data_IF_051028414327
#
_entry.id   IF_051028414327
#
_cell.length_a   1.000
_cell.length_b   1.000
_cell.length_c   1.000
_cell.angle_alpha   90.00
_cell.angle_beta   90.00
_cell.angle_gamma   90.00
#
_symmetry.space_group_name_H-M   'P 1'
#
loop_
_entity.id
_entity.type
_entity.pdbx_description
1 polymer ?
#
# COMPACT_ATOMS: atom_id res chain seq x y z
N UNK A 1 -39.76 74.18 66.63
CA UNK A 1 -38.28 73.63 66.95
C UNK A 1 -37.24 74.00 65.44
N UNK A 2 -36.16 74.75 65.68
CA UNK A 2 -34.88 75.00 65.56
C UNK A 2 -34.75 75.41 63.52
N UNK A 3 -33.67 76.06 63.53
CA UNK A 3 -33.93 76.35 61.96
C UNK A 3 -32.37 76.14 61.09
N UNK A 4 -31.86 76.47 59.99
CA UNK A 4 -30.51 76.82 59.33
C UNK A 4 -30.02 76.34 58.28
N UNK A 5 -30.00 76.80 56.84
CA UNK A 5 -29.55 77.62 56.47
C UNK A 5 -27.75 76.78 56.17
N UNK A 6 -27.12 76.72 54.80
CA UNK A 6 -26.06 77.34 54.53
C UNK A 6 -25.16 75.93 54.14
N UNK A 7 -24.42 75.51 53.10
CA UNK A 7 -23.15 75.16 53.07
C UNK A 7 -21.84 75.77 53.37
N UNK A 8 -20.40 75.74 52.91
CA UNK A 8 -19.87 74.51 51.70
C UNK A 8 -18.79 73.91 51.61
N UNK A 9 -18.04 73.39 50.63
CA UNK A 9 -16.73 73.31 50.47
C UNK A 9 -16.22 71.93 50.83
N UNK A 10 -15.86 70.69 49.70
CA UNK A 10 -14.76 70.09 49.60
C UNK A 10 -13.85 69.47 50.76
N UNK A 11 -13.48 67.95 50.61
CA UNK A 11 -12.10 67.51 50.78
C UNK A 11 -12.19 66.01 50.31
N UNK A 12 -10.94 66.00 49.87
CA UNK A 12 -10.53 65.18 48.74
C UNK A 12 -10.46 63.52 48.54
N UNK A 13 -11.21 62.59 48.00
CA UNK A 13 -10.56 61.15 48.17
C UNK A 13 -9.45 61.07 47.64
N UNK A 14 -8.35 60.18 48.21
CA UNK A 14 -7.67 59.39 47.99
C UNK A 14 -7.84 58.28 47.78
N UNK A 15 -8.09 57.07 46.72
CA UNK A 15 -8.33 55.46 46.45
C UNK A 15 -6.98 55.02 46.27
N UNK A 16 -6.51 54.66 47.68
CA UNK A 16 -5.81 53.00 47.75
C UNK A 16 -5.99 52.24 46.81
N UNK A 17 -5.28 52.41 45.17
CA UNK A 17 -5.13 50.51 44.77
C UNK A 17 -4.27 49.72 45.18
N UNK A 18 -4.28 49.14 45.34
CA UNK A 18 -3.49 47.43 46.19
C UNK A 18 -3.14 46.88 44.46
N UNK A 19 -1.80 46.89 44.09
CA UNK A 19 -1.31 46.02 43.22
C UNK A 19 -1.35 44.86 43.51
N UNK A 20 -2.16 43.47 42.71
CA UNK A 20 -1.83 42.19 42.86
C UNK A 20 -0.98 42.35 41.82
N UNK A 21 0.31 41.55 42.21
CA UNK A 21 1.11 41.09 41.08
C UNK A 21 0.52 39.88 40.66
N UNK A 22 0.03 39.50 39.60
CA UNK A 22 -0.20 37.85 39.26
C UNK A 22 1.48 37.52 39.25
N UNK A 23 1.83 36.90 39.64
CA UNK A 23 2.95 35.73 39.23
C UNK A 23 2.77 35.16 38.17
N UNK A 24 2.95 35.22 36.80
CA UNK A 24 3.17 34.40 35.86
C UNK A 24 4.50 33.45 35.90
N UNK A 25 4.27 32.53 36.70
CA UNK A 25 5.06 31.06 36.35
C UNK A 25 4.90 30.67 34.80
N UNK A 26 6.25 31.32 34.57
CA UNK A 26 6.93 30.55 33.13
C UNK A 26 7.01 28.78 33.26
N UNK A 27 5.90 28.51 32.78
CA UNK A 27 6.37 26.52 33.14
C UNK A 27 7.10 26.65 31.56
N UNK A 28 8.24 26.31 31.63
CA UNK A 28 9.08 26.08 29.97
C UNK A 28 8.02 24.85 29.93
N UNK A 29 7.50 24.79 28.09
CA UNK A 29 6.90 23.71 27.66
C UNK A 29 7.85 22.63 27.99
N UNK A 30 6.51 21.47 28.77
CA UNK A 30 7.33 20.39 28.84
C UNK A 30 7.99 19.43 27.43
N UNK A 31 8.80 18.42 27.78
CA UNK A 31 9.16 17.87 26.30
C UNK A 31 8.17 17.46 25.52
N UNK A 32 7.66 18.09 24.41
CA UNK A 32 6.39 17.03 23.30
C UNK A 32 6.35 15.71 23.56
N UNK A 33 5.19 15.49 23.53
CA UNK A 33 4.63 13.90 23.76
C UNK A 33 5.09 13.12 22.10
N UNK A 34 6.05 11.90 22.26
CA UNK A 34 6.37 11.26 21.11
C UNK A 34 5.01 11.38 20.01
N UNK A 35 5.84 11.13 18.74
CA UNK A 35 4.49 11.22 17.93
C UNK A 35 4.16 10.00 17.88
N UNK A 36 3.07 10.10 17.61
CA UNK A 36 2.30 8.10 17.43
C UNK A 36 2.84 7.07 17.00
N UNK A 37 3.12 6.01 17.05
CA UNK A 37 3.79 5.39 16.69
C UNK A 37 2.96 3.75 16.51
N UNK A 38 3.18 3.15 15.22
CA UNK A 38 2.32 1.98 15.19
C UNK A 38 3.12 0.65 15.80
N UNK A 39 2.41 -0.17 16.22
CA UNK A 39 3.56 -1.41 17.20
C UNK A 39 3.82 -2.11 16.03
N UNK A 40 5.64 -2.31 16.55
CA UNK A 40 6.20 -3.01 16.14
C UNK A 40 6.37 -4.63 15.56
N UNK A 41 6.13 -4.74 14.48
CA UNK A 41 5.82 -5.82 14.02
C UNK A 41 7.20 -6.85 14.54
N UNK A 42 6.97 -7.76 15.12
CA UNK A 42 8.26 -8.88 15.12
C UNK A 42 8.11 -10.21 15.16
N UNK A 43 8.58 -10.97 14.15
CA UNK A 43 7.93 -12.31 13.84
C UNK A 43 7.28 -12.62 12.83
N UNK A 44 6.47 -13.68 12.90
CA UNK A 44 5.31 -14.20 11.94
C UNK A 44 3.99 -13.48 12.01
N UNK A 45 3.39 -13.09 11.45
CA UNK A 45 1.71 -12.79 11.53
C UNK A 45 0.88 -14.23 11.47
N UNK A 46 -0.05 -13.78 12.37
CA UNK A 46 -1.37 -14.90 11.46
C UNK A 46 -2.81 -14.32 11.68
N UNK A 47 -3.71 -15.51 11.56
CA UNK A 47 -4.63 -14.72 10.84
C UNK A 47 -6.33 -15.55 11.52
N UNK A 48 -6.98 -14.98 12.70
CA UNK A 48 -7.96 -15.28 13.64
C UNK A 48 -9.39 -14.53 12.78
N UNK A 49 -10.22 -15.49 12.24
CA UNK A 49 -11.33 -14.44 11.97
C UNK A 49 -10.94 -13.03 11.17
N UNK A 50 -11.86 -11.94 11.33
CA UNK A 50 -10.82 -10.77 10.59
C UNK A 50 -9.78 -10.24 11.57
N UNK A 51 -8.85 -10.52 12.32
CA UNK A 51 -8.12 -9.82 12.91
C UNK A 51 -6.64 -10.72 12.73
N UNK A 52 -5.31 -9.81 12.12
CA UNK A 52 -4.33 -10.24 12.34
C UNK A 52 -3.79 -10.11 13.64
N UNK A 53 -2.80 -11.31 13.74
CA UNK A 53 -2.46 -11.32 15.43
C UNK A 53 -0.77 -11.56 15.08
N UNK A 54 0.34 -11.21 16.02
CA UNK A 54 1.64 -11.31 16.36
C UNK A 54 2.18 -12.74 16.85
N UNK A 55 3.20 -13.03 16.92
CA UNK A 55 3.76 -13.87 17.13
C UNK A 55 2.73 -14.45 18.72
N UNK A 56 2.57 -13.40 19.55
CA UNK A 56 2.17 -13.86 21.42
C UNK A 56 0.44 -13.87 21.11
N UNK A 57 0.11 -13.55 19.83
CA UNK A 57 -1.60 -13.68 19.64
C UNK A 57 -1.88 -12.18 19.83
N UNK A 58 -1.10 -11.22 19.95
CA UNK A 58 -2.11 -10.06 20.20
C UNK A 58 -2.37 -9.09 18.96
N UNK A 59 -3.67 -8.77 19.16
CA UNK A 59 -4.26 -8.30 17.54
C UNK A 59 -3.08 -6.51 17.64
N UNK A 60 -2.87 -7.00 15.66
CA UNK A 60 -2.13 -5.83 15.64
C UNK A 60 -2.69 -5.15 14.16
N UNK A 61 -2.80 -4.19 13.75
CA UNK A 61 -2.64 -3.76 12.46
C UNK A 61 -1.42 -3.25 11.68
N UNK A 62 -1.52 -3.21 10.27
CA UNK A 62 -0.64 -3.12 9.45
C UNK A 62 -0.88 -1.96 8.65
N UNK A 63 0.11 -1.06 9.07
CA UNK A 63 0.23 0.34 8.64
C UNK A 63 1.09 0.68 8.06
N UNK A 64 1.18 0.46 6.97
CA UNK A 64 2.52 0.68 6.13
C UNK A 64 2.26 2.24 4.88
N UNK A 65 3.10 2.27 4.06
CA UNK A 65 3.50 2.68 3.11
C UNK A 65 3.76 2.22 2.02
N UNK A 66 3.45 2.31 0.30
CA UNK A 66 3.74 1.66 -0.43
C UNK A 66 5.36 2.42 -1.12
N UNK A 67 6.25 1.48 -1.23
CA UNK A 67 7.45 1.69 -1.43
C UNK A 67 7.88 1.66 -2.93
N UNK A 68 7.91 2.99 -3.56
CA UNK A 68 8.12 2.66 -5.43
C UNK A 68 9.30 2.38 -5.57
N UNK A 69 9.81 2.04 -6.83
CA UNK A 69 10.93 1.75 -7.55
C UNK A 69 11.30 0.17 -8.20
N UNK A 70 11.11 -0.57 -7.79
CA UNK A 70 11.48 -2.07 -7.71
C UNK A 70 10.29 -3.14 -8.83
N UNK A 71 8.89 -2.60 -9.16
CA UNK A 71 7.86 -3.46 -9.42
C UNK A 71 8.51 -2.35 -11.09
N UNK A 72 9.13 -1.44 -11.35
CA UNK A 72 9.28 -0.79 -12.79
C UNK A 72 10.37 -1.43 -13.55
N UNK A 73 10.27 -1.65 -14.94
CA UNK A 73 11.51 -1.98 -15.99
C UNK A 73 11.12 -3.22 -16.20
N UNK A 74 12.07 -4.06 -17.15
CA UNK A 74 11.91 -5.08 -18.02
C UNK A 74 13.45 -6.12 -17.35
N UNK A 75 13.79 -6.03 -16.10
CA UNK A 75 15.32 -6.54 -16.03
C UNK A 75 16.48 -5.54 -15.51
N UNK A 76 16.46 -4.22 -16.20
CA UNK A 76 17.43 -3.29 -15.85
C UNK A 76 17.46 -2.37 -14.91
N UNK A 77 18.22 -1.71 -14.22
CA UNK A 77 18.40 -0.73 -13.36
C UNK A 77 18.07 0.13 -14.18
N UNK A 78 17.49 0.97 -13.60
CA UNK A 78 16.98 2.27 -13.75
C UNK A 78 18.16 3.14 -14.14
N UNK A 79 18.22 3.70 -15.36
CA UNK A 79 19.43 5.00 -15.68
C UNK A 79 19.06 6.21 -15.65
N UNK A 80 19.37 7.30 -15.58
CA UNK A 80 19.48 8.35 -14.74
C UNK A 80 18.37 9.39 -15.72
N UNK A 81 18.40 9.38 -17.06
CA UNK A 81 18.07 9.91 -17.69
C UNK A 81 16.49 9.52 -18.35
N UNK A 82 15.98 8.47 -17.59
CA UNK A 82 14.22 7.77 -17.88
C UNK A 82 14.31 7.92 -16.43
N UNK A 83 12.69 8.14 -16.15
CA UNK A 83 11.96 7.92 -15.30
C UNK A 83 11.34 6.66 -15.08
N UNK A 84 10.81 6.11 -15.82
CA UNK A 84 10.04 5.47 -16.34
C UNK A 84 11.04 4.32 -16.86
N UNK A 85 11.98 3.94 -17.18
CA UNK A 85 12.73 2.58 -17.66
C UNK A 85 13.63 2.10 -16.46
N UNK A 86 13.30 1.12 -16.09
CA UNK A 86 13.93 0.26 -15.39
C UNK A 86 14.11 0.23 -13.57
N UNK A 87 14.20 -0.76 -12.85
CA UNK A 87 14.02 -0.79 -11.62
C UNK A 87 14.87 0.20 -10.87
N UNK A 88 14.74 0.86 -9.40
CA UNK A 88 15.37 1.39 -8.58
C UNK A 88 15.04 0.86 -7.46
N UNK A 89 16.36 0.91 -6.11
CA UNK A 89 16.19 0.68 -4.75
C UNK A 89 15.80 2.27 -4.45
N UNK A 90 15.23 2.27 -3.13
CA UNK A 90 15.12 3.31 -2.67
C UNK A 90 16.41 4.03 -2.04
N UNK A 91 16.42 5.26 -1.49
CA UNK A 91 17.73 6.37 -1.28
C UNK A 91 17.60 5.38 0.25
N UNK A 92 18.43 5.67 1.40
CA UNK A 92 18.74 5.39 2.54
C UNK A 92 18.42 6.21 3.37
N UNK A 93 17.62 7.30 3.15
CA UNK A 93 16.83 7.79 3.93
C UNK A 93 15.29 7.10 4.12
N UNK A 94 14.84 6.53 2.82
CA UNK A 94 13.55 5.93 3.00
C UNK A 94 13.69 4.94 4.14
N UNK A 95 14.30 4.34 4.53
CA UNK A 95 14.12 3.66 5.98
C UNK A 95 13.86 4.08 7.03
N UNK A 96 14.81 4.77 7.46
CA UNK A 96 14.56 5.80 8.36
C UNK A 96 13.21 6.50 8.46
N UNK A 97 13.64 7.34 7.48
CA UNK A 97 11.91 8.12 7.38
C UNK A 97 10.76 6.97 7.79
N UNK A 98 10.91 6.40 7.32
CA UNK A 98 8.97 5.49 7.59
C UNK A 98 9.46 5.22 8.80
N UNK A 99 10.46 4.55 9.37
CA UNK A 99 10.06 3.82 10.68
C UNK A 99 10.53 5.38 11.74
N UNK A 100 10.63 6.42 11.26
CA UNK A 100 10.63 7.79 12.31
C UNK A 100 9.44 8.26 12.21
N UNK A 101 8.72 8.09 10.99
CA UNK A 101 7.57 8.88 10.67
C UNK A 101 6.14 7.79 11.82
N UNK A 102 6.71 6.44 12.17
CA UNK A 102 5.79 5.72 12.93
C UNK A 102 4.77 4.34 12.02
N UNK A 103 5.40 4.41 11.27
CA UNK A 103 4.81 3.56 10.49
C UNK A 103 5.30 1.92 10.70
N UNK A 104 4.80 0.54 10.46
CA UNK A 104 5.42 -0.43 11.00
C UNK A 104 5.55 -1.84 9.93
N UNK A 105 5.17 -1.14 8.49
CA UNK A 105 5.77 -2.46 7.41
C UNK A 105 5.45 -1.16 6.35
N UNK A 106 5.91 -1.61 5.05
CA UNK A 106 5.78 -1.31 3.92
C UNK A 106 5.32 -2.27 3.23
N UNK A 107 4.51 -1.91 1.97
CA UNK A 107 4.29 -2.72 0.70
C UNK A 107 5.37 -2.29 -0.37
N UNK A 108 5.63 -3.17 -0.60
CA UNK A 108 7.18 -3.06 -1.52
C UNK A 108 7.23 -3.80 -3.42
N UNK A 109 6.34 -3.02 -4.19
CA UNK A 109 5.80 -3.17 -5.52
C UNK A 109 7.16 -4.06 -6.01
N UNK A 110 7.50 -5.18 -6.76
CA UNK A 110 8.17 -5.99 -7.21
C UNK A 110 7.43 -6.69 -8.46
N UNK A 111 8.33 -7.00 -9.59
CA UNK A 111 7.58 -7.14 -10.82
C UNK A 111 8.30 -8.90 -11.74
N UNK A 112 7.66 -9.08 -11.73
CA UNK A 112 8.02 -10.97 -12.22
C UNK A 112 8.98 -10.60 -13.89
N UNK A 113 8.64 -9.06 -14.39
CA UNK A 113 9.85 -9.02 -15.44
C UNK A 113 11.32 -8.63 -15.40
N UNK A 114 10.93 -8.18 -13.93
CA UNK A 114 12.26 -8.00 -13.04
C UNK A 114 12.99 -9.09 -12.87
N UNK A 115 12.22 -10.02 -11.85
CA UNK A 115 13.20 -11.39 -11.64
C UNK A 115 13.19 -12.18 -12.86
N UNK A 116 12.94 -12.20 -14.12
CA UNK A 116 12.54 -13.15 -15.22
C UNK A 116 12.72 -12.54 -16.23
N UNK A 117 14.15 -11.93 -16.80
CA UNK A 117 13.89 -10.90 -17.44
C UNK A 117 14.29 -11.65 -18.99
N UNK A 118 14.33 -13.07 -19.12
CA UNK A 118 14.54 -13.96 -19.97
C UNK A 118 13.64 -14.88 -19.95
N UNK A 119 13.35 -15.72 -20.90
CA UNK A 119 12.43 -16.77 -20.87
C UNK A 119 12.94 -18.12 -20.36
N UNK A 120 12.44 -18.83 -19.03
CA UNK A 120 12.45 -19.94 -19.19
C UNK A 120 12.99 -21.23 -20.05
N UNK A 121 13.48 -22.16 -20.17
CA UNK A 121 14.00 -23.25 -21.02
C UNK A 121 12.95 -24.49 -20.48
N UNK A 122 12.33 -24.66 -21.02
CA UNK A 122 11.37 -26.00 -20.93
C UNK A 122 12.44 -27.12 -21.40
N UNK A 123 12.31 -27.85 -20.05
CA UNK A 123 12.95 -29.32 -19.91
C UNK A 123 12.30 -29.95 -20.66
N UNK A 124 12.75 -31.26 -21.31
CA UNK A 124 12.44 -32.66 -22.25
C UNK A 124 11.24 -33.64 -21.28
N UNK A 125 11.23 -33.39 -19.74
CA UNK A 125 10.63 -33.71 -18.73
C UNK A 125 8.89 -32.98 -18.63
N UNK A 126 9.47 -31.46 -19.09
CA UNK A 126 8.34 -30.72 -19.53
C UNK A 126 8.10 -29.76 -18.26
N UNK A 127 9.45 -30.00 -17.25
CA UNK A 127 9.66 -28.46 -16.13
C UNK A 127 10.42 -27.67 -16.46
N UNK A 128 10.55 -26.54 -16.22
CA UNK A 128 11.32 -25.43 -16.15
C UNK A 128 12.35 -24.84 -15.90
N UNK A 129 13.36 -24.39 -16.76
CA UNK A 129 14.90 -24.34 -16.15
C UNK A 129 14.80 -22.60 -16.21
N UNK A 130 14.92 -22.31 -15.11
CA UNK A 130 14.94 -20.41 -14.76
C UNK A 130 16.50 -19.90 -14.73
N UNK A 131 16.39 -18.78 -15.19
CA UNK A 131 17.72 -18.20 -15.18
C UNK A 131 17.52 -16.54 -14.55
N UNK A 132 16.98 -16.53 -13.44
CA UNK A 132 16.71 -15.60 -12.45
C UNK A 132 17.62 -14.40 -12.46
N UNK A 133 17.32 -12.99 -12.72
CA UNK A 133 18.14 -12.23 -12.72
C UNK A 133 18.73 -11.94 -11.22
N UNK A 134 19.86 -12.10 -10.71
CA UNK A 134 20.22 -12.15 -9.62
C UNK A 134 21.24 -10.88 -8.89
N UNK A 135 21.34 -9.98 -10.00
CA UNK A 135 21.00 -8.23 -9.49
C UNK A 135 20.12 -7.86 -9.50
N UNK A 136 19.09 -7.97 -9.40
CA UNK A 136 17.79 -8.02 -8.93
C UNK A 136 17.62 -8.35 -7.92
N UNK A 137 17.38 -9.45 -7.69
CA UNK A 137 17.31 -10.32 -6.57
C UNK A 137 18.37 -9.76 -5.14
N UNK A 138 20.05 -9.59 -5.29
CA UNK A 138 20.89 -8.79 -4.83
C UNK A 138 20.54 -7.71 -4.40
N UNK A 139 19.79 -7.19 -4.84
CA UNK A 139 18.83 -5.66 -4.42
C UNK A 139 18.31 -6.00 -3.56
N UNK A 140 16.99 -6.83 -4.06
CA UNK A 140 16.09 -6.79 -3.28
C UNK A 140 16.11 -7.33 -1.63
N UNK A 141 17.18 -8.38 -1.82
CA UNK A 141 17.95 -8.64 -0.39
C UNK A 141 18.42 -7.54 0.20
N UNK A 142 18.56 -6.16 -0.25
CA UNK A 142 19.47 -5.03 0.27
C UNK A 142 18.13 -4.72 0.78
N UNK A 143 17.18 -4.22 0.17
CA UNK A 143 15.94 -3.48 0.50
C UNK A 143 15.44 -4.20 1.93
N UNK A 144 15.22 -5.50 1.80
CA UNK A 144 14.27 -6.02 2.74
C UNK A 144 15.46 -5.94 3.75
N UNK A 145 16.52 -6.17 3.90
CA UNK A 145 17.63 -6.28 5.56
C UNK A 145 17.67 -4.81 5.67
N UNK A 146 17.73 -3.66 4.89
CA UNK A 146 17.45 -2.39 5.20
C UNK A 146 15.80 -2.09 5.95
N UNK A 147 15.00 -2.67 5.28
CA UNK A 147 13.90 -2.56 6.10
C UNK A 147 13.68 -2.90 7.65
N UNK A 148 14.63 -4.28 7.44
CA UNK A 148 14.12 -4.95 8.63
C UNK A 148 15.40 -4.61 9.85
N UNK A 149 16.59 -3.79 9.45
CA UNK A 149 17.25 -3.46 10.44
C UNK A 149 16.40 -1.79 11.14
N UNK A 150 15.86 -1.63 10.76
CA UNK A 150 14.85 -0.55 11.04
C UNK A 150 13.44 -0.82 11.72
N UNK A 151 13.23 -1.79 11.90
CA UNK A 151 11.99 -2.70 12.86
C UNK A 151 10.98 -2.41 11.82
N UNK A 152 10.88 -2.50 10.42
CA UNK A 152 9.72 -2.10 9.26
C UNK A 152 9.61 -3.67 8.86
N UNK A 153 8.44 -4.04 8.78
CA UNK A 153 8.23 -5.43 8.04
C UNK A 153 7.78 -5.04 6.66
N UNK A 154 7.94 -6.49 6.10
CA UNK A 154 8.11 -5.86 4.48
C UNK A 154 6.63 -6.78 3.77
N UNK A 155 5.54 -6.08 2.98
CA UNK A 155 4.85 -6.98 1.84
C UNK A 155 5.12 -6.96 0.88
N UNK A 156 5.47 -7.81 0.36
CA UNK A 156 6.18 -7.89 -0.99
C UNK A 156 4.76 -7.81 -2.19
N UNK A 157 4.70 -7.04 -3.10
CA UNK A 157 3.46 -6.79 -4.18
C UNK A 157 3.95 -7.39 -4.96
N UNK A 158 3.38 -8.42 -6.02
CA UNK A 158 3.53 -8.87 -7.27
C UNK A 158 2.78 -7.92 -8.44
N UNK A 159 3.42 -6.34 -8.16
CA UNK A 159 3.13 -5.37 -9.02
C UNK A 159 2.95 -5.56 -10.77
N UNK A 160 1.63 -4.70 -11.49
CA UNK A 160 1.94 -4.06 -12.55
C UNK A 160 0.99 -3.45 -12.99
N UNK A 161 1.43 -2.27 -13.44
CA UNK A 161 1.45 -1.39 -14.23
C UNK A 161 1.09 -1.87 -15.87
N UNK A 162 -0.10 -1.26 -16.17
CA UNK A 162 -0.05 -1.18 -18.08
C UNK A 162 0.14 -2.84 -18.07
N UNK A 163 0.08 -4.01 -17.39
CA UNK A 163 0.57 -5.21 -17.42
C UNK A 163 1.89 -5.71 -17.74
N UNK A 164 2.80 -4.98 -19.09
CA UNK A 164 3.88 -5.77 -18.86
C UNK A 164 5.15 -4.51 -20.11
N UNK A 165 5.68 -4.45 -19.84
CA UNK A 165 7.01 -3.60 -21.07
C UNK A 165 6.95 -4.17 -22.39
N UNK A 166 6.22 -5.41 -22.58
CA UNK A 166 5.80 -5.72 -24.14
C UNK A 166 5.11 -4.29 -24.71
N UNK A 167 4.66 -3.48 -23.72
CA UNK A 167 3.88 -2.34 -24.38
C UNK A 167 3.75 -1.19 -24.13
N UNK A 168 3.97 -0.21 -25.33
CA UNK A 168 3.92 1.04 -25.22
C UNK A 168 2.56 1.36 -25.32
N UNK A 169 2.45 2.39 -24.12
CA UNK A 169 0.98 2.89 -24.19
C UNK A 169 0.83 4.62 -23.80
N UNK A 170 0.24 5.00 -24.98
CA UNK A 170 0.21 6.51 -24.06
C UNK A 170 0.39 7.17 -22.96
N UNK A 171 1.05 7.77 -21.99
CA UNK A 171 0.71 8.03 -20.75
C UNK A 171 0.07 8.85 -20.42
N UNK A 172 -0.19 9.43 -19.00
CA UNK A 172 -1.71 10.47 -19.21
C UNK A 172 -1.22 11.50 -19.45
N UNK A 173 -0.20 12.32 -19.62
CA UNK A 173 0.67 13.61 -19.94
C UNK A 173 0.70 12.70 -22.19
N UNK A 174 0.44 12.37 -22.15
CA UNK A 174 0.29 11.93 -24.21
C UNK A 174 1.58 11.45 -24.68
N UNK A 175 3.10 11.18 -23.54
CA UNK A 175 4.21 10.77 -23.80
C UNK A 175 4.12 9.16 -23.24
N UNK A 176 4.39 8.59 -24.73
CA UNK A 176 4.83 6.97 -24.04
C UNK A 176 5.63 6.39 -22.74
N UNK A 177 4.44 5.40 -22.65
CA UNK A 177 4.91 5.32 -21.29
C UNK A 177 4.66 3.72 -21.57
N UNK A 178 5.97 2.73 -21.05
CA UNK A 178 6.37 1.52 -21.16
C UNK A 178 5.06 0.80 -19.55
N UNK A 179 4.84 -0.29 -20.05
CA UNK A 179 4.06 -1.22 -18.77
C UNK A 179 5.33 -1.88 -17.86
N UNK A 180 4.55 -2.15 -16.75
CA UNK A 180 5.31 -2.79 -16.05
C UNK A 180 4.75 -4.39 -14.87
N UNK A 181 5.29 -4.84 -15.21
CA UNK A 181 4.77 -6.46 -14.10
C UNK A 181 5.23 -7.54 -14.71
N UNK A 182 4.70 -8.04 -15.92
CA UNK A 182 4.75 -9.42 -16.57
C UNK A 182 5.90 -9.43 -17.87
N UNK A 183 6.42 -10.42 -17.64
CA UNK A 183 8.17 -10.43 -18.46
C UNK A 183 7.38 -10.15 -20.06
N UNK A 184 8.14 -9.59 -21.17
CA UNK A 184 7.83 -8.85 -22.29
C UNK A 184 7.81 -10.66 -23.23
N UNK A 185 8.97 -11.58 -22.55
CA UNK A 185 9.05 -12.72 -23.67
C UNK A 185 8.05 -13.50 -23.35
N UNK A 186 6.65 -13.25 -21.97
CA UNK A 186 5.24 -14.01 -22.17
C UNK A 186 4.28 -13.79 -23.32
N UNK A 187 4.72 -12.12 -23.94
CA UNK A 187 3.76 -11.16 -24.87
C UNK A 187 4.67 -10.98 -26.50
N UNK A 188 4.91 -12.60 -26.79
CA UNK A 188 5.70 -12.13 -28.68
C UNK A 188 4.53 -11.25 -29.54
N UNK A 189 5.56 -9.65 -30.11
CA UNK A 189 4.95 -8.78 -30.80
C UNK A 189 4.38 -9.88 -31.76
N UNK A 190 4.54 -10.50 -32.08
CA UNK A 190 4.00 -11.59 -33.44
C UNK A 190 2.54 -11.83 -32.98
N UNK A 191 1.78 -12.08 -32.15
CA UNK A 191 0.87 -12.73 -31.18
C UNK A 191 0.38 -11.38 -30.54
N UNK A 192 0.79 -10.55 -29.28
CA UNK A 192 0.32 -9.91 -28.53
C UNK A 192 0.15 -8.62 -29.47
N UNK A 193 -0.94 -7.70 -29.92
CA UNK A 193 -1.10 -6.48 -30.17
C UNK A 193 -1.24 -5.53 -29.31
N UNK A 194 -2.22 -6.27 -28.53
CA UNK A 194 -2.71 -5.12 -27.38
C UNK A 194 -2.92 -5.90 -25.84
N UNK A 195 -2.72 -5.12 -24.98
CA UNK A 195 -2.77 -5.64 -23.60
C UNK A 195 -3.72 -6.51 -22.87
N UNK A 196 -5.01 -5.83 -23.55
CA UNK A 196 -6.61 -6.76 -23.02
C UNK A 196 -6.36 -8.18 -23.55
N UNK A 197 -5.82 -8.04 -24.82
CA UNK A 197 -5.74 -9.71 -24.90
C UNK A 197 -4.48 -10.94 -24.11
N UNK A 198 -3.75 -10.14 -23.95
CA UNK A 198 -2.03 -10.54 -22.66
C UNK A 198 -2.97 -10.94 -21.37
N UNK A 199 -3.87 -9.77 -21.06
CA UNK A 199 -4.17 -10.07 -19.45
C UNK A 199 -5.53 -10.95 -19.73
N UNK A 200 -6.37 -11.36 -20.42
CA UNK A 200 -7.26 -12.55 -20.86
C UNK A 200 -6.70 -13.57 -20.87
N UNK A 201 -5.58 -13.97 -21.78
CA UNK A 201 -4.75 -15.37 -21.98
C UNK A 201 -4.30 -15.68 -20.51
N UNK A 202 -3.36 -14.76 -19.86
CA UNK A 202 -2.76 -14.78 -18.57
C UNK A 202 -4.05 -15.40 -17.64
N UNK A 203 -4.97 -14.92 -17.38
CA UNK A 203 -6.04 -15.51 -16.59
C UNK A 203 -6.98 -16.08 -16.60
N UNK A 204 -6.93 -16.96 -18.44
CA UNK A 204 -7.14 -17.85 -18.75
C UNK A 204 -5.75 -19.44 -18.44
N UNK A 205 -4.89 -19.13 -17.76
CA UNK A 205 -3.94 -20.00 -17.74
C UNK A 205 -3.47 -20.84 -19.25
N UNK A 206 -3.52 -19.67 -20.24
CA UNK A 206 -2.96 -20.03 -21.72
C UNK A 206 -1.70 -19.74 -21.45
N UNK A 207 -1.03 -20.51 -22.38
CA UNK A 207 0.11 -21.47 -22.32
C UNK A 207 1.34 -21.31 -20.93
N UNK A 208 0.69 -21.91 -20.33
CA UNK A 208 1.10 -22.32 -18.78
C UNK A 208 1.74 -21.29 -18.07
N UNK A 209 0.80 -20.02 -18.44
CA UNK A 209 1.02 -18.47 -17.58
C UNK A 209 1.41 -18.29 -16.12
N UNK A 210 0.53 -19.59 -15.66
CA UNK A 210 1.12 -19.73 -14.34
C UNK A 210 1.51 -20.80 -13.97
N UNK A 211 2.18 -21.43 -14.47
CA UNK A 211 3.52 -22.07 -13.90
C UNK A 211 4.60 -21.26 -14.25
N UNK A 212 4.52 -20.61 -14.87
CA UNK A 212 5.86 -19.93 -14.77
C UNK A 212 5.97 -18.71 -13.50
N UNK A 213 4.65 -18.03 -13.40
CA UNK A 213 4.45 -17.28 -12.29
C UNK A 213 4.26 -17.57 -10.88
N UNK A 214 3.91 -19.00 -10.64
CA UNK A 214 3.91 -19.91 -9.51
C UNK A 214 5.40 -19.69 -9.30
N UNK A 215 6.38 -20.39 -9.95
CA UNK A 215 7.68 -20.40 -10.18
C UNK A 215 8.14 -19.02 -9.75
N UNK A 216 8.07 -18.17 -10.34
CA UNK A 216 8.54 -16.90 -10.01
C UNK A 216 8.06 -16.80 -8.56
N UNK A 217 6.76 -16.69 -7.86
CA UNK A 217 6.48 -16.38 -6.78
C UNK A 217 7.26 -17.45 -5.72
N UNK A 218 7.65 -18.91 -5.91
CA UNK A 218 8.38 -19.72 -5.29
C UNK A 218 9.68 -19.33 -4.68
N UNK A 219 10.35 -18.72 -6.25
CA UNK A 219 11.81 -18.01 -5.78
C UNK A 219 11.72 -16.96 -4.86
N UNK A 220 10.77 -15.93 -4.34
CA UNK A 220 10.85 -15.04 -4.40
C UNK A 220 10.21 -15.08 -2.70
N UNK A 221 9.38 -16.24 -2.40
CA UNK A 221 8.87 -16.48 -1.30
C UNK A 221 9.66 -17.49 -0.49
N UNK A 222 10.19 -18.15 -1.06
CA UNK A 222 10.93 -19.16 -0.89
C UNK A 222 12.40 -19.01 0.15
N UNK A 223 13.20 -17.78 -0.68
CA UNK A 223 13.85 -16.56 -0.47
C UNK A 223 13.78 -16.28 0.35
N UNK A 224 12.92 -15.72 1.07
CA UNK A 224 12.66 -15.04 2.18
C UNK A 224 11.82 -15.95 3.22
N UNK A 225 11.63 -17.61 2.95
CA UNK A 225 11.02 -18.42 4.28
C UNK A 225 11.38 -18.31 5.69
N UNK A 226 12.58 -17.79 5.77
CA UNK A 226 12.94 -18.13 7.07
C UNK A 226 13.54 -16.38 7.65
N UNK A 227 12.91 -15.76 7.02
CA UNK A 227 13.24 -14.35 7.26
C UNK A 227 11.98 -13.23 7.60
N UNK A 228 11.76 -13.45 8.53
CA UNK A 228 10.38 -12.60 9.13
C UNK A 228 10.53 -11.13 8.95
N UNK A 229 11.23 -10.72 8.52
CA UNK A 229 10.91 -9.45 7.92
C UNK A 229 9.64 -8.96 6.98
N UNK A 230 10.02 -10.38 5.86
CA UNK A 230 8.76 -10.58 4.99
C UNK A 230 7.74 -11.13 5.47
N UNK A 231 6.56 -10.27 5.51
CA UNK A 231 5.43 -10.94 6.48
C UNK A 231 4.57 -11.56 6.00
N UNK A 232 4.18 -11.08 4.59
CA UNK A 232 3.06 -11.04 3.77
C UNK A 232 3.75 -10.86 1.86
N UNK A 233 2.79 -11.86 1.33
CA UNK A 233 2.82 -11.71 -0.42
C UNK A 233 1.50 -11.18 -1.09
N UNK A 234 1.56 -10.03 -1.94
CA UNK A 234 0.58 -9.72 -2.50
C UNK A 234 0.70 -10.08 -3.80
N UNK A 235 -0.15 -11.04 -4.16
CA UNK A 235 -0.46 -12.36 -4.74
C UNK A 235 -0.22 -11.39 -6.70
N UNK A 236 -0.70 -10.62 -6.86
CA UNK A 236 -1.15 -10.13 -7.60
C UNK A 236 -1.57 -8.54 -7.90
N UNK A 237 -0.57 -7.77 -8.28
CA UNK A 237 -1.51 -6.21 -7.86
C UNK A 237 -3.05 -5.98 -9.48
N UNK A 238 -4.23 -5.13 -8.68
CA UNK A 238 -5.01 -4.52 -9.19
C UNK A 238 -5.71 -5.45 -10.72
N UNK A 239 -6.18 -6.76 -10.42
CA UNK A 239 -6.76 -7.76 -11.33
C UNK A 239 -7.94 -7.60 -12.02
N UNK A 240 -7.75 -6.28 -12.54
CA UNK A 240 -8.75 -5.97 -12.45
C UNK A 240 -9.66 -5.93 -14.30
N UNK A 241 -11.02 -6.28 -14.10
CA UNK A 241 -11.81 -6.69 -15.80
C UNK A 241 -12.13 -4.86 -15.97
N UNK A 242 -12.94 -5.22 -17.29
CA UNK A 242 -13.82 -4.37 -17.41
C UNK A 242 -13.38 -3.85 -18.96
N UNK A 243 -12.40 -4.64 -19.97
CA UNK A 243 -11.86 -4.38 -21.06
C UNK A 243 -12.99 -5.11 -21.99
N UNK A 244 -12.36 -5.13 -23.65
CA UNK A 244 -13.34 -5.48 -24.66
C UNK A 244 -12.83 -7.15 -24.59
N UNK A 245 -12.04 -7.67 -23.71
CA UNK A 245 -11.28 -8.89 -23.56
C UNK A 245 -11.46 -9.93 -22.29
N UNK A 246 -12.07 -8.70 -21.43
CA UNK A 246 -12.11 -9.27 -20.00
C UNK A 246 -13.72 -8.25 -19.46
N UNK A 247 -14.50 -8.60 -20.07
CA UNK A 247 -15.90 -7.78 -20.19
C UNK A 247 -16.41 -7.77 -18.67
N UNK A 248 -15.94 -9.13 -17.88
CA UNK A 248 -16.79 -9.55 -16.79
C UNK A 248 -15.28 -9.67 -15.70
N UNK A 249 -15.76 -10.15 -14.33
CA UNK A 249 -14.60 -10.53 -13.13
C UNK A 249 -14.62 -12.02 -13.39
N UNK A 250 -15.74 -12.73 -13.92
CA UNK A 250 -15.53 -13.92 -14.24
C UNK A 250 -14.65 -15.10 -15.05
N UNK A 251 -14.05 -13.60 -15.96
CA UNK A 251 -12.69 -13.73 -16.82
C UNK A 251 -11.46 -14.01 -16.23
N UNK A 252 -11.44 -13.72 -15.08
CA UNK A 252 -10.34 -13.37 -14.34
C UNK A 252 -9.87 -14.67 -13.78
N UNK A 253 -10.70 -15.59 -13.43
CA UNK A 253 -10.89 -16.68 -12.86
C UNK A 253 -9.84 -16.91 -11.09
N UNK A 254 -9.83 -15.47 -10.64
CA UNK A 254 -9.07 -15.11 -9.04
C UNK A 254 -9.27 -16.93 -8.35
N UNK A 255 -10.75 -16.40 -7.83
CA UNK A 255 -10.50 -17.96 -7.20
C UNK A 255 -9.47 -19.48 -7.62
N UNK A 256 -9.53 -19.71 -8.74
CA UNK A 256 -8.51 -20.77 -9.38
C UNK A 256 -7.44 -20.43 -9.35
N UNK A 257 -7.13 -18.67 -9.39
CA UNK A 257 -5.61 -18.15 -9.68
C UNK A 257 -4.99 -18.36 -8.29
N UNK A 258 -6.06 -17.37 -7.67
CA UNK A 258 -5.56 -17.67 -5.80
C UNK A 258 -5.41 -19.20 -5.15
N UNK A 259 -5.71 -20.13 -5.26
CA UNK A 259 -5.64 -21.49 -5.15
C UNK A 259 -4.32 -22.08 -5.99
N UNK A 260 -4.18 -21.72 -7.04
CA UNK A 260 -3.17 -22.06 -8.18
C UNK A 260 -1.70 -21.72 -7.00
N UNK A 261 -1.49 -20.22 -7.34
CA UNK A 261 -0.74 -19.59 -6.73
C UNK A 261 -0.24 -19.59 -5.08
N UNK A 262 -1.53 -19.65 -4.42
CA UNK A 262 -1.36 -19.95 -3.11
C UNK A 262 -0.35 -21.14 -2.72
N UNK A 263 -0.94 -21.98 -3.36
CA UNK A 263 -0.70 -23.58 -3.31
C UNK A 263 0.80 -23.43 -3.37
N UNK A 264 1.60 -22.71 -4.67
CA UNK A 264 2.56 -22.84 -5.23
C UNK A 264 3.55 -21.87 -4.22
N UNK A 265 3.72 -20.48 -3.54
CA UNK A 265 3.95 -20.04 -2.42
C UNK A 265 4.17 -20.95 -1.05
N UNK A 266 2.73 -21.79 -0.94
CA UNK A 266 2.93 -22.00 0.42
C UNK A 266 3.70 -23.86 0.70
N UNK A 267 4.26 -24.42 -0.96
CA UNK A 267 4.65 -25.11 -0.71
C UNK A 267 6.40 -24.80 -0.35
N UNK A 268 6.78 -23.62 -0.42
CA UNK A 268 8.18 -23.21 0.14
C UNK A 268 8.02 -22.23 1.11
N UNK A 269 7.26 -21.47 2.00
CA UNK A 269 6.72 -20.45 2.68
C UNK A 269 5.40 -20.92 2.89
N UNK A 270 4.92 -21.71 4.56
CA UNK A 270 4.38 -21.59 5.01
C UNK A 270 3.74 -21.27 5.72
N UNK A 271 4.60 -20.07 6.00
CA UNK A 271 4.52 -18.77 7.26
C UNK A 271 3.42 -17.55 6.82
N UNK A 272 4.26 -17.12 5.68
CA UNK A 272 3.87 -15.86 5.22
C UNK A 272 2.27 -15.30 5.45
N UNK A 273 1.97 -14.05 5.20
CA UNK A 273 0.68 -13.93 4.64
C UNK A 273 0.51 -13.64 3.43
N UNK A 274 -0.58 -14.49 2.86
CA UNK A 274 -1.34 -14.33 1.71
C UNK A 274 -2.35 -13.43 1.48
N UNK A 275 -1.70 -12.22 1.02
CA UNK A 275 -2.85 -11.31 0.51
C UNK A 275 -3.23 -11.09 -0.98
N UNK A 276 -4.52 -11.69 -1.06
CA UNK A 276 -5.77 -11.58 -2.19
C UNK A 276 -6.25 -9.85 -2.33
N UNK A 277 -6.19 -9.92 -3.81
CA UNK A 277 -6.62 -9.00 -4.16
C UNK A 277 -8.48 -9.05 -4.84
N UNK A 278 -9.20 -8.72 -4.40
CA UNK A 278 -10.32 -8.52 -5.47
C UNK A 278 -10.84 -7.58 -6.66
N UNK A 279 -11.23 -7.91 -8.17
CA UNK A 279 -11.60 -7.35 -8.73
C UNK A 279 -12.95 -5.89 -9.37
N UNK A 280 -13.02 -5.38 -8.06
CA UNK A 280 -14.02 -4.37 -7.77
C UNK A 280 -13.74 -3.20 -8.53
N UNK A 281 -12.87 -2.74 -9.87
CA UNK A 281 -12.88 -1.43 -9.38
C UNK A 281 -13.32 -0.34 -10.19
N UNK A 282 -14.46 -0.93 -10.91
CA UNK A 282 -15.58 -0.09 -11.55
C UNK A 282 -16.73 0.66 -10.98
N UNK A 283 -17.04 -0.02 -9.07
CA UNK A 283 -17.85 0.35 -8.32
C UNK A 283 -19.13 -0.10 -8.28
N UNK A 284 -19.46 -1.16 -9.89
CA UNK A 284 -20.22 -1.75 -9.84
C UNK A 284 -21.28 -2.95 -9.11
N UNK A 285 -20.46 -3.21 -8.32
CA UNK A 285 -21.13 -4.24 -6.98
C UNK A 285 -20.41 -5.64 -7.44
N UNK A 286 -19.81 -5.31 -8.73
CA UNK A 286 -19.49 -7.04 -9.50
C UNK A 286 -17.92 -7.34 -8.98
N UNK A 287 -18.05 -8.30 -8.55
CA UNK A 287 -16.73 -9.16 -7.62
C UNK A 287 -16.23 -10.54 -8.48
N UNK A 288 -14.86 -10.35 -8.68
CA UNK A 288 -13.73 -11.62 -8.92
C UNK A 288 -13.74 -12.43 -8.46
N UNK A 289 -13.64 -12.55 -7.38
CA UNK A 289 -13.54 -13.62 -6.36
C UNK A 289 -15.36 -14.74 -5.59
N UNK A 290 -15.30 -15.57 -5.26
CA UNK A 290 -16.01 -16.28 -4.35
C UNK A 290 -16.61 -16.28 -3.25
N UNK A 291 -15.01 -16.35 -2.69
CA UNK A 291 -14.19 -17.24 -1.33
C UNK A 291 -13.23 -16.39 -0.97
N UNK A 292 -12.86 -16.60 -0.01
CA UNK A 292 -11.22 -16.86 0.06
C UNK A 292 -10.53 -17.93 -0.26
N UNK A 293 -9.21 -17.90 -0.91
CA UNK A 293 -8.36 -18.88 -1.16
C UNK A 293 -8.30 -20.10 0.02
N UNK A 294 -8.26 -21.19 -0.30
CA UNK A 294 -8.25 -22.52 0.82
C UNK A 294 -7.33 -22.30 1.43
N UNK A 295 -6.62 -21.57 1.88
CA UNK A 295 -5.55 -21.63 3.13
C UNK A 295 -5.96 -20.62 4.04
N UNK A 296 -5.17 -21.21 5.47
CA UNK A 296 -4.57 -20.37 6.43
C UNK A 296 -3.98 -19.48 6.20
N UNK A 297 -3.63 -18.26 7.13
CA UNK A 297 -3.24 -16.93 7.03
C UNK A 297 -3.70 -15.90 5.87
N UNK A 298 -4.82 -16.16 5.60
CA UNK A 298 -4.85 -15.13 4.49
C UNK A 298 -5.33 -13.74 4.61
N UNK A 299 -5.47 -12.81 3.74
CA UNK A 299 -5.97 -11.55 3.76
C UNK A 299 -6.18 -10.84 2.76
N UNK A 300 -7.61 -10.47 2.86
CA UNK A 300 -8.11 -9.71 1.59
C UNK A 300 -8.15 -8.11 1.20
N UNK A 301 -7.59 -8.04 -0.26
CA UNK A 301 -7.45 -6.72 -0.01
C UNK A 301 -7.90 -6.14 -1.32
N UNK A 302 -7.85 -4.60 -1.29
CA UNK A 302 -8.67 -3.82 -2.22
C UNK A 302 -7.57 -2.82 -2.45
N UNK A 303 -8.17 -1.91 -3.63
CA UNK A 303 -7.57 -0.23 -3.55
C UNK A 303 -8.83 0.71 -3.27
N UNK A 304 -8.69 1.69 -2.78
CA UNK A 304 -9.98 2.63 -2.13
C UNK A 304 -9.38 4.11 -2.43
N UNK A 305 -9.84 4.21 -4.19
CA UNK A 305 -9.40 5.44 -4.89
C UNK A 305 -10.82 5.79 -5.23
N UNK A 306 -11.45 6.77 -4.38
CA UNK A 306 -12.65 7.06 -4.78
C UNK A 306 -12.43 8.54 -5.08
N UNK A 307 -13.55 9.91 -4.75
CA UNK A 307 -13.60 10.93 -5.41
C UNK A 307 -13.72 11.46 -3.95
N UNK A 308 -14.07 10.60 -2.72
CA UNK A 308 -14.97 11.66 -1.45
C UNK A 308 -14.42 9.60 -0.62
N UNK A 309 -14.86 10.34 0.80
CA UNK A 309 -14.88 9.51 1.44
C UNK A 309 -16.85 9.31 1.88
N UNK A 310 -17.21 9.75 1.77
CA UNK A 310 -18.50 10.18 2.28
C UNK A 310 -19.30 10.61 0.90
N UNK A 311 -20.25 9.64 -0.04
CA UNK A 311 -20.31 8.64 0.29
C UNK A 311 -19.40 7.62 -0.33
N UNK A 312 -18.57 7.44 -1.39
CA UNK A 312 -17.86 6.68 -2.68
C UNK A 312 -17.29 5.66 -1.41
N UNK A 313 -16.38 6.18 -0.92
CA UNK A 313 -15.26 5.61 0.10
C UNK A 313 -16.08 4.59 0.94
N UNK A 314 -16.83 5.21 1.97
CA UNK A 314 -18.06 4.60 2.86
C UNK A 314 -19.10 3.45 2.04
N UNK A 315 -19.27 3.46 1.11
CA UNK A 315 -19.89 2.77 0.15
C UNK A 315 -19.15 1.19 -0.49
N UNK A 316 -18.00 1.85 -0.96
CA UNK A 316 -16.59 0.81 -1.78
C UNK A 316 -16.14 0.28 -0.25
N UNK A 317 -15.74 0.72 0.89
CA UNK A 317 -15.51 -0.13 1.84
C UNK A 317 -15.89 -1.29 2.77
N UNK A 318 -17.18 -0.30 2.60
CA UNK A 318 -18.06 -1.63 3.11
C UNK A 318 -18.58 -2.69 2.60
N UNK A 319 -19.01 -2.43 1.15
CA UNK A 319 -18.74 -3.45 0.03
C UNK A 319 -17.70 -4.85 0.33
N UNK A 320 -16.71 -4.21 0.71
CA UNK A 320 -15.47 -4.92 0.71
C UNK A 320 -15.44 -6.02 2.45
N UNK A 321 -15.71 -4.81 3.28
CA UNK A 321 -15.66 -5.36 4.64
C UNK A 321 -17.26 -6.12 5.27
N UNK A 322 -18.18 -6.33 4.38
CA UNK A 322 -19.06 -7.29 4.53
C UNK A 322 -18.66 -8.34 3.67
N UNK A 323 -17.97 -8.46 3.02
CA UNK A 323 -17.26 -9.86 2.52
C UNK A 323 -16.20 -10.31 3.49
N UNK A 324 -15.72 -9.75 3.74
CA UNK A 324 -14.16 -9.77 4.40
C UNK A 324 -15.22 -10.41 5.98
N UNK A 325 -15.80 -9.93 6.69
CA UNK A 325 -17.07 -10.52 8.09
C UNK A 325 -17.63 -11.47 7.59
N UNK A 326 -17.88 -12.10 6.13
CA UNK A 326 -18.62 -13.56 5.84
C UNK A 326 -17.75 -14.40 5.67
N UNK A 327 -16.69 -13.89 5.15
CA UNK A 327 -15.30 -14.83 4.67
C UNK A 327 -14.50 -14.98 6.11
N UNK A 328 -14.94 -14.03 7.21
CA UNK A 328 -13.99 -14.52 8.71
C UNK A 328 -12.39 -14.42 8.45
N UNK A 329 -11.82 -13.00 7.32
CA UNK A 329 -10.67 -13.14 6.67
C UNK A 329 -10.19 -11.47 6.78
N UNK A 330 -8.97 -11.14 7.87
CA UNK A 330 -8.45 -9.38 7.87
C UNK A 330 -8.81 -8.67 6.46
N UNK A 331 -8.91 -7.54 6.57
CA UNK A 331 -9.12 -6.76 5.73
C UNK A 331 -7.98 -5.52 5.64
N UNK A 332 -6.61 -5.71 4.73
CA UNK A 332 -5.96 -4.22 4.28
C UNK A 332 -6.85 -3.67 3.10
N UNK A 333 -6.46 -2.27 3.31
CA UNK A 333 -6.85 -1.44 2.04
C UNK A 333 -4.93 -1.44 1.37
N UNK A 334 -5.15 -2.30 0.11
CA UNK A 334 -3.15 -1.92 -0.31
C UNK A 334 -3.19 -0.89 -1.00
N UNK A 335 -3.95 -0.21 -1.55
CA UNK A 335 -3.76 1.62 -1.36
C UNK A 335 -5.08 2.42 -1.43
N UNK A 336 -4.15 3.52 -0.91
CA UNK A 336 -5.24 4.86 -0.96
C UNK A 336 -4.53 6.02 -1.33
N UNK A 337 -5.34 7.29 -1.73
CA UNK A 337 -4.75 8.28 -1.36
C UNK A 337 -5.57 9.24 -0.44
N UNK A 338 -5.18 10.57 -0.42
CA UNK A 338 -6.31 11.72 0.19
C UNK A 338 -7.57 12.35 -0.91
N UNK A 339 -8.40 11.07 -1.35
CA UNK A 339 -9.48 11.39 -2.15
C UNK A 339 -9.17 12.22 -3.81
N UNK A 340 -10.05 13.06 -4.50
CA UNK A 340 -10.17 13.32 -5.25
C UNK A 340 -9.85 12.82 -6.85
N UNK A 341 -9.41 11.27 -6.79
CA UNK A 341 -9.43 10.12 -7.73
C UNK A 341 -8.05 10.79 -8.61
N UNK A 342 -7.09 10.40 -9.11
CA UNK A 342 -6.17 9.90 -9.86
C UNK A 342 -5.41 8.85 -9.38
N UNK A 343 -5.19 8.02 -10.24
CA UNK A 343 -3.96 7.09 -10.20
C UNK A 343 -2.93 7.37 -10.20
N UNK A 344 -2.47 8.50 -10.70
CA UNK A 344 -1.35 9.55 -10.99
C UNK A 344 -1.36 10.90 -10.34
N UNK A 345 -1.57 10.92 -10.00
CA UNK A 345 -1.57 12.53 -8.83
C UNK A 345 -2.06 13.61 -10.15
N UNK A 346 -2.80 13.71 -10.74
CA UNK A 346 -3.75 14.69 -11.95
C UNK A 346 -4.55 15.45 -10.94
N UNK A 347 -5.19 14.68 -10.16
CA UNK A 347 -6.52 15.57 -9.41
C UNK A 347 -5.92 16.24 -8.15
N UNK A 348 -6.58 17.22 -7.88
CA UNK A 348 -6.42 18.34 -6.87
C UNK A 348 -7.45 17.43 -6.01
N UNK A 349 -6.99 17.08 -4.39
CA UNK A 349 -7.81 16.67 -3.49
C UNK A 349 -8.90 17.74 -3.01
N UNK A 350 -9.94 17.02 -2.77
CA UNK A 350 -11.53 18.41 -1.89
C UNK A 350 -10.82 19.13 -1.70
N UNK A 351 -11.58 20.06 -0.84
CA UNK A 351 -10.94 21.06 -0.31
C UNK A 351 -11.24 20.82 1.26
N UNK A 352 -11.94 20.12 1.69
CA UNK A 352 -12.60 18.67 2.88
C UNK A 352 -11.41 17.48 3.35
N UNK A 353 -10.70 17.39 2.27
CA UNK A 353 -9.84 16.13 2.05
C UNK A 353 -9.49 15.72 3.49
N UNK A 354 -8.85 16.63 4.74
CA UNK A 354 -8.08 16.56 5.82
C UNK A 354 -9.58 15.71 6.56
N UNK A 355 -10.78 16.32 6.77
CA UNK A 355 -11.80 16.38 7.73
C UNK A 355 -12.35 14.65 6.65
N UNK A 356 -12.34 14.14 5.57
CA UNK A 356 -12.63 12.98 5.07
C UNK A 356 -11.27 11.86 5.25
N UNK A 357 -10.15 12.53 5.09
CA UNK A 357 -9.14 11.52 5.45
C UNK A 357 -8.49 10.74 7.11
N UNK A 358 -9.24 12.01 7.81
CA UNK A 358 -9.04 11.47 9.65
C UNK A 358 -10.72 10.73 9.70
N UNK A 359 -11.88 10.87 9.26
CA UNK A 359 -12.80 9.65 9.07
C UNK A 359 -12.91 8.47 8.95
N UNK A 360 -11.99 8.44 7.28
CA UNK A 360 -11.51 7.16 6.92
C UNK A 360 -11.23 6.01 7.89
N UNK A 361 -9.81 7.23 8.61
CA UNK A 361 -8.73 6.25 9.46
C UNK A 361 -9.38 6.07 10.92
N UNK A 362 -10.38 6.95 11.05
CA UNK A 362 -11.15 6.51 12.69
C UNK A 362 -12.11 5.63 12.13
N UNK A 363 -12.75 4.88 11.15
CA UNK A 363 -13.78 4.20 10.54
C UNK A 363 -12.39 2.66 10.52
N UNK A 364 -11.25 3.04 10.33
CA UNK A 364 -10.38 1.50 10.21
C UNK A 364 -9.96 1.39 11.26
N UNK A 365 -9.49 1.96 12.21
CA UNK A 365 -9.24 2.38 13.27
C UNK A 365 -10.52 1.17 14.13
N UNK A 366 -11.23 1.64 14.08
CA UNK A 366 -12.58 1.19 15.35
C UNK A 366 -12.69 -0.25 14.45
N UNK A 367 -12.47 -0.68 13.53
CA UNK A 367 -12.88 -2.18 12.46
C UNK A 367 -11.70 -2.60 12.55
N UNK A 368 -10.71 -2.36 13.05
CA UNK A 368 -9.15 -2.75 12.69
C UNK A 368 -8.82 -3.70 11.42
N UNK A 369 -9.54 -2.79 10.86
CA UNK A 369 -8.95 -2.61 9.28
C UNK A 369 -7.38 -1.67 8.91
N UNK A 370 -6.67 -3.04 8.81
CA UNK A 370 -5.46 -2.55 8.13
C UNK A 370 -4.82 -1.62 6.62
N UNK A 371 -3.88 -0.65 6.63
CA UNK A 371 -4.20 -0.10 5.33
C UNK A 371 -2.48 -0.25 4.88
N UNK A 372 -2.51 0.89 3.54
CA UNK A 372 -1.01 0.93 2.63
C UNK A 372 -1.36 2.22 2.41
N UNK A 373 -0.55 3.20 2.60
CA UNK A 373 -0.94 4.34 2.15
C UNK A 373 0.11 4.87 0.39
N UNK A 374 -0.90 4.98 -0.44
CA UNK A 374 0.03 5.12 -2.17
C UNK A 374 0.26 6.94 -1.81
N UNK A 375 1.89 7.08 -1.65
CA UNK A 375 3.35 6.27 -1.87
C UNK A 375 3.82 7.19 -0.67
N UNK A 376 5.11 6.25 -0.68
CA UNK A 376 6.12 7.10 -0.25
C UNK A 376 6.92 8.53 -0.90
N UNK A 377 7.09 8.16 -2.47
CA UNK A 377 7.66 9.29 -3.22
C UNK A 377 6.21 9.19 -4.76
N UNK A 378 6.68 10.53 -5.28
CA UNK A 378 5.28 10.83 -6.00
C UNK A 378 5.00 12.26 -6.17
N UNK A 379 3.69 12.68 -6.76
CA UNK A 379 3.35 13.86 -6.80
C UNK A 379 2.36 14.19 -5.73
N UNK A 380 1.60 12.95 -4.95
CA UNK A 380 0.72 13.02 -4.01
C UNK A 380 1.29 12.19 -3.09
N UNK A 381 2.44 12.17 -2.49
CA UNK A 381 2.99 10.98 -2.16
C UNK A 381 3.30 11.93 -0.49
N UNK A 382 3.82 10.97 0.41
CA UNK A 382 3.91 11.35 1.54
C UNK A 382 5.19 11.99 1.65
N UNK A 383 6.30 12.21 0.69
CA UNK A 383 7.38 12.61 0.45
C UNK A 383 6.69 13.42 -0.19
N UNK A 384 7.80 14.85 -0.22
CA UNK A 384 7.14 15.83 -1.43
C UNK A 384 8.72 15.76 -2.07
N UNK A 385 8.43 15.70 -3.26
CA UNK A 385 9.30 15.79 -4.76
C UNK A 385 10.60 14.58 -4.34
N UNK A 386 11.46 15.41 -4.66
CA UNK A 386 12.92 15.05 -4.52
C UNK A 386 13.73 14.37 -2.99
N UNK A 387 13.61 15.57 -2.16
CA UNK A 387 13.78 15.44 -0.87
C UNK A 387 13.67 14.91 0.32
N UNK A 388 13.20 13.87 -0.02
CA UNK A 388 12.29 12.69 1.12
C UNK A 388 12.40 13.26 2.61
N UNK A 389 11.38 14.68 2.22
CA UNK A 389 10.85 15.65 3.33
C UNK A 389 9.37 14.96 3.30
N UNK A 390 8.67 14.80 4.50
CA UNK A 390 7.33 14.55 4.36
C UNK A 390 6.18 15.56 4.16
N UNK A 391 5.37 15.37 3.46
CA UNK A 391 4.43 16.32 3.59
C UNK A 391 3.77 16.67 5.49
N UNK A 392 4.24 17.78 6.45
CA UNK A 392 3.73 17.50 7.45
C UNK A 392 2.35 17.51 8.02
N UNK A 393 1.19 17.89 7.39
CA UNK A 393 -0.13 17.70 7.14
C UNK A 393 -0.48 16.64 7.01
N UNK A 394 -0.30 16.10 6.58
CA UNK A 394 -0.85 14.37 5.95
C UNK A 394 0.20 13.38 6.00
N UNK A 395 0.98 13.63 7.46
CA UNK A 395 1.96 12.75 7.94
C UNK A 395 1.26 12.58 9.35
N UNK A 396 0.86 14.19 9.48
CA UNK A 396 0.03 14.25 10.99
C UNK A 396 -1.13 13.55 11.01
N UNK A 397 -2.13 13.64 10.22
CA UNK A 397 -3.41 13.23 9.52
C UNK A 397 -3.34 11.22 9.72
N UNK A 398 -2.33 10.65 9.20
CA UNK A 398 -1.62 9.49 8.83
C UNK A 398 -1.64 8.53 10.32
N UNK A 399 -1.03 9.78 10.84
CA UNK A 399 -0.60 9.45 12.75
C UNK A 399 -1.77 9.41 13.63
N UNK A 400 -2.90 9.94 13.10
CA UNK A 400 -4.14 10.00 14.09
C UNK A 400 -4.80 8.55 13.82
N UNK A 401 -4.36 7.74 12.86
CA UNK A 401 -5.04 6.32 12.32
C UNK A 401 -4.03 5.22 12.75
N UNK A 402 -3.18 5.67 14.03
CA UNK A 402 -2.18 4.76 14.19
C UNK A 402 -2.58 3.44 15.19
#
# INVERSE_FOLDING_TARGET
MRPRAAGPWLQTLAALAALAGSACTNMLPGPLPPAPSAPRITGWLHTEGTRILDEDGDELRILSVNVQGMGKGDGSPRVQTSEDKGWSVPTPDTYANIAAWGFNAVRLPIAWANLEPEPPVRNPDGTLSHDYNEIYLSALDGIVRAFGDHGLAVILSMSQRKWSPAFEIEGAGGEPSVGSGMPSWLYPQSVYKQIYQAKHDFFADENDSWAGFADAWKLVAGRYAEDPTVVGVDLINEPYYGTRWLPTPEDLHLDAFYEHIGGAIRSVNPRVLLVFEDSQYKGDGLFGMSGPPPFDNVVYSFHLYTQNWDPQGVERLGAFWERARKWQVPLWIGEFNRFGQGEEGTAQPPSDWTEQLSAMLSHCEEEGISWSYWAYRGRDALGTGRDDVANPELLELLQEGF
#
